data_IF_967243184934
#
_entry.id   IF_967243184934
#
_cell.length_a   1.000
_cell.length_b   1.000
_cell.length_c   1.000
_cell.angle_alpha   90.00
_cell.angle_beta   90.00
_cell.angle_gamma   90.00
#
_symmetry.space_group_name_H-M   'P 1'
#
loop_
_entity.id
_entity.type
_entity.pdbx_description
1 polymer ?
#
# COMPACT_ATOMS: atom_id res chain seq x y z
N UNK A 1 1.96 -29.50 -11.75
CA UNK A 1 1.52 -29.71 -10.60
C UNK A 1 2.43 -29.08 -9.40
N UNK A 2 1.73 -28.11 -9.06
CA UNK A 2 1.72 -27.54 -7.71
C UNK A 2 0.36 -27.39 -7.13
N UNK A 3 0.45 -28.43 -6.39
CA UNK A 3 -0.67 -28.35 -5.44
C UNK A 3 -0.18 -27.06 -4.07
N UNK A 4 -1.56 -26.40 -4.09
CA UNK A 4 -1.91 -25.31 -2.99
C UNK A 4 -1.24 -26.34 -1.73
N UNK A 5 0.12 -25.55 -0.99
CA UNK A 5 0.45 -25.63 -0.32
C UNK A 5 -0.17 -25.00 0.87
N UNK A 6 -0.34 -25.71 1.92
CA UNK A 6 -1.13 -25.28 3.71
C UNK A 6 -0.23 -24.17 4.03
N UNK A 7 1.41 -23.84 3.55
CA UNK A 7 2.28 -22.50 3.67
C UNK A 7 1.59 -21.55 2.62
N UNK A 8 0.93 -21.64 1.86
CA UNK A 8 0.38 -20.78 0.66
C UNK A 8 -0.79 -20.12 1.15
N UNK A 9 -1.80 -20.72 1.48
CA UNK A 9 -2.89 -20.45 2.30
C UNK A 9 -3.03 -20.00 3.78
N UNK A 10 -1.78 -20.34 4.19
CA UNK A 10 -1.41 -19.57 5.79
C UNK A 10 -0.81 -18.12 5.47
N UNK A 11 0.10 -17.80 4.32
CA UNK A 11 0.14 -16.91 4.15
C UNK A 11 -0.39 -15.45 3.81
N UNK A 12 -1.33 -16.11 2.82
CA UNK A 12 -2.37 -15.37 2.54
C UNK A 12 -3.44 -14.97 3.68
N UNK A 13 -3.59 -15.53 4.88
CA UNK A 13 -4.17 -15.43 6.27
C UNK A 13 -3.50 -14.44 6.94
N UNK A 14 -2.16 -14.69 6.92
CA UNK A 14 -1.49 -13.15 8.00
C UNK A 14 -1.07 -12.22 6.86
N UNK A 15 -1.29 -12.10 5.55
CA UNK A 15 -1.46 -10.73 4.79
C UNK A 15 -3.03 -10.27 4.93
N UNK A 16 -3.85 -10.97 5.11
CA UNK A 16 -5.54 -10.61 5.55
C UNK A 16 -5.63 -9.94 6.61
N UNK A 17 -4.75 -10.76 8.05
CA UNK A 17 -5.10 -10.22 9.26
C UNK A 17 -4.29 -8.85 9.50
N UNK A 18 -3.04 -8.85 8.76
CA UNK A 18 -2.26 -7.62 8.46
C UNK A 18 -2.49 -6.37 8.16
N UNK A 19 -3.19 -6.48 6.65
CA UNK A 19 -4.16 -5.74 6.00
C UNK A 19 -5.62 -4.72 7.12
N UNK A 20 -6.24 -6.40 7.50
CA UNK A 20 -7.53 -5.40 8.57
C UNK A 20 -6.56 -4.99 10.09
N UNK A 21 -5.63 -5.15 10.76
CA UNK A 21 -5.22 -4.24 11.47
C UNK A 21 -4.82 -3.19 10.93
N UNK A 22 -4.09 -2.82 10.12
CA UNK A 22 -3.95 -1.80 8.96
C UNK A 22 -5.15 -0.60 9.14
N UNK A 23 -6.02 -1.08 8.35
CA UNK A 23 -7.38 -0.69 8.05
C UNK A 23 -8.19 -0.24 9.31
N UNK A 24 -8.35 -0.98 10.06
CA UNK A 24 -9.09 -0.84 11.59
C UNK A 24 -7.63 0.63 12.05
N UNK A 25 -6.51 0.36 12.21
CA UNK A 25 -5.35 1.62 13.08
C UNK A 25 -5.67 2.62 12.02
N UNK A 26 -6.14 2.66 10.84
CA UNK A 26 -6.03 3.85 9.64
C UNK A 26 -7.68 4.64 10.06
N UNK A 27 -8.51 3.97 10.26
CA UNK A 27 -9.74 4.07 10.31
C UNK A 27 -9.95 5.19 11.59
N UNK A 28 -9.47 4.05 12.25
CA UNK A 28 -9.05 5.20 13.86
C UNK A 28 -8.48 6.51 14.39
N UNK A 29 -6.90 6.48 13.37
CA UNK A 29 -6.23 6.92 13.68
C UNK A 29 -6.26 8.36 12.62
N UNK A 30 -6.53 7.80 11.27
CA UNK A 30 -6.70 9.31 10.40
C UNK A 30 -7.68 10.07 10.65
N UNK A 31 -8.90 10.09 11.13
CA UNK A 31 -9.66 10.84 11.61
C UNK A 31 -9.67 11.86 12.56
N UNK A 32 -10.09 13.18 12.62
CA UNK A 32 -10.31 13.87 13.91
C UNK A 32 -11.18 13.56 14.54
N UNK A 33 -12.89 12.92 14.59
CA UNK A 33 -13.43 12.17 14.77
C UNK A 33 -13.56 10.76 14.80
N UNK A 34 -13.60 9.96 15.58
CA UNK A 34 -14.07 8.34 15.34
C UNK A 34 -15.28 8.16 14.18
N UNK A 35 -14.91 7.67 13.69
CA UNK A 35 -16.03 7.36 12.44
C UNK A 35 -16.93 6.22 13.72
N UNK A 36 -18.54 6.87 13.20
CA UNK A 36 -19.34 6.02 13.71
C UNK A 36 -19.93 5.32 12.80
N UNK A 37 -20.77 3.93 13.22
CA UNK A 37 -21.24 3.15 12.65
C UNK A 37 -22.22 3.48 11.40
N UNK A 38 -22.43 4.84 11.13
CA UNK A 38 -23.23 5.49 10.17
C UNK A 38 -22.11 5.02 8.89
N UNK A 39 -20.75 5.30 9.01
CA UNK A 39 -20.31 5.35 7.64
C UNK A 39 -19.54 3.89 7.30
N UNK A 40 -20.46 2.92 8.32
CA UNK A 40 -19.71 1.30 7.35
C UNK A 40 -20.20 1.27 6.39
N UNK A 41 -21.52 1.60 5.93
CA UNK A 41 -22.24 1.24 4.26
C UNK A 41 -20.70 1.97 3.13
N UNK A 42 -20.36 3.34 3.60
CA UNK A 42 -19.66 4.31 3.14
C UNK A 42 -18.52 3.55 2.93
N UNK A 43 -17.53 2.51 3.78
CA UNK A 43 -16.63 2.18 4.05
C UNK A 43 -16.50 0.98 2.93
N UNK A 44 -17.56 0.01 2.81
CA UNK A 44 -18.07 -1.11 2.16
C UNK A 44 -18.05 -0.75 0.58
N UNK A 45 -18.79 0.73 0.63
CA UNK A 45 -18.83 0.88 -0.75
C UNK A 45 -17.52 1.02 -1.41
N UNK A 46 -16.83 1.91 -0.86
CA UNK A 46 -15.13 1.89 -1.10
C UNK A 46 -14.20 1.26 -1.37
N UNK A 47 -14.44 0.35 -0.19
CA UNK A 47 -13.54 -0.81 -0.61
C UNK A 47 -13.90 -2.47 -1.11
N UNK A 48 -15.04 -1.93 -1.74
CA UNK A 48 -15.41 -2.94 -2.75
C UNK A 48 -15.37 -2.20 -4.18
N UNK A 49 -15.20 -1.32 -4.45
CA UNK A 49 -15.07 -0.58 -5.82
C UNK A 49 -13.75 -0.63 -5.98
N UNK A 50 -12.54 -0.66 -4.63
CA UNK A 50 -10.76 -0.08 -4.57
C UNK A 50 -10.76 -2.08 -5.46
N UNK A 51 -11.49 -3.18 -4.48
CA UNK A 51 -11.49 -4.29 -4.75
C UNK A 51 -11.63 -4.77 -6.56
N UNK A 52 -12.44 -3.94 -6.60
CA UNK A 52 -12.83 -4.32 -7.70
C UNK A 52 -12.22 -3.25 -9.70
N UNK A 53 -11.29 -2.89 -8.69
CA UNK A 53 -10.80 -1.45 -10.19
C UNK A 53 -10.09 -1.89 -10.47
N UNK A 54 -9.98 -1.81 -11.74
CA UNK A 54 -8.68 -2.90 -12.79
C UNK A 54 -7.67 -1.79 -13.00
N UNK A 55 -6.56 -2.94 -12.87
CA UNK A 55 -5.53 -2.74 -13.05
C UNK A 55 -4.98 -2.00 -14.38
N UNK A 56 -4.64 -0.92 -14.52
CA UNK A 56 -3.83 -0.14 -15.39
C UNK A 56 -2.36 -0.37 -15.34
N UNK A 57 -1.86 -1.90 -15.54
CA UNK A 57 -0.38 -2.79 -15.43
C UNK A 57 -0.51 -3.76 -16.16
N UNK A 58 -0.76 -3.91 -17.00
CA UNK A 58 -0.27 -5.07 -17.78
C UNK A 58 1.06 -4.49 -18.11
N UNK A 59 1.97 -5.33 -17.47
CA UNK A 59 3.62 -5.47 -18.37
C UNK A 59 3.61 -6.94 -17.20
N UNK A 60 3.87 -8.09 -17.99
CA UNK A 60 4.69 -8.71 -17.51
C UNK A 60 4.48 -10.33 -19.04
N UNK A 61 5.28 -10.48 -19.73
CA UNK A 61 5.04 -12.08 -20.25
C UNK A 61 3.84 -12.18 -21.88
N UNK A 62 4.82 -11.68 -23.06
CA UNK A 62 5.09 -13.03 -24.18
C UNK A 62 4.10 -13.77 -24.51
N UNK A 63 3.51 -13.24 -25.43
CA UNK A 63 2.15 -13.69 -26.15
C UNK A 63 3.01 -13.98 -27.68
N UNK A 64 3.49 -15.54 -27.54
CA UNK A 64 3.81 -15.42 -28.59
C UNK A 64 3.61 -17.32 -28.99
N UNK A 65 2.53 -17.76 -29.66
CA UNK A 65 2.46 -19.14 -30.50
C UNK A 65 2.56 -20.32 -29.72
N UNK A 66 1.87 -21.46 -29.90
CA UNK A 66 0.72 -21.45 -30.96
C UNK A 66 0.48 -23.01 -30.54
N UNK A 67 -1.13 -23.51 -31.05
CA UNK A 67 -1.54 -24.61 -31.32
C UNK A 67 -1.63 -26.17 -30.37
N UNK A 68 -2.99 -26.15 -29.74
CA UNK A 68 -3.64 -27.40 -29.47
C UNK A 68 -3.59 -28.88 -30.71
N UNK A 69 -3.49 -29.86 -29.90
CA UNK A 69 -4.79 -30.66 -29.80
C UNK A 69 -4.98 -32.07 -29.13
N UNK A 70 -5.88 -32.64 -29.58
CA UNK A 70 -6.97 -32.72 -28.42
C UNK A 70 -6.83 -33.98 -27.45
N UNK A 71 -7.38 -34.18 -26.23
CA UNK A 71 -8.33 -35.24 -26.37
C UNK A 71 -9.09 -35.25 -24.14
N UNK A 72 -10.43 -35.60 -24.35
CA UNK A 72 -11.05 -35.39 -23.53
C UNK A 72 -11.20 -36.49 -22.61
N UNK A 73 -10.61 -36.62 -21.32
CA UNK A 73 -11.44 -37.78 -20.55
C UNK A 73 -10.68 -37.34 -18.93
N UNK A 74 -9.68 -36.21 -18.77
CA UNK A 74 -9.75 -35.78 -17.57
C UNK A 74 -10.24 -34.26 -16.82
N UNK A 75 -11.11 -34.05 -16.88
CA UNK A 75 -12.00 -32.46 -17.11
C UNK A 75 -12.36 -32.36 -15.42
N UNK A 76 -12.04 -33.10 -14.48
CA UNK A 76 -13.05 -32.49 -13.33
C UNK A 76 -12.08 -32.25 -12.17
N UNK A 77 -10.76 -32.90 -12.08
CA UNK A 77 -9.63 -32.45 -11.14
C UNK A 77 -8.71 -31.74 -11.20
N UNK A 78 -7.85 -31.29 -12.54
CA UNK A 78 -7.55 -29.70 -12.82
C UNK A 78 -8.57 -28.64 -12.80
N UNK A 79 -9.62 -28.95 -12.94
CA UNK A 79 -10.31 -27.67 -12.69
C UNK A 79 -10.61 -27.23 -11.73
N UNK A 80 -10.73 -28.23 -10.42
CA UNK A 80 -10.84 -27.63 -9.43
C UNK A 80 -9.12 -26.84 -8.78
N UNK A 81 -8.19 -27.57 -8.93
CA UNK A 81 -7.39 -26.75 -8.55
C UNK A 81 -6.35 -25.83 -8.86
N UNK A 82 -6.82 -25.75 -10.21
CA UNK A 82 -6.24 -24.81 -11.10
C UNK A 82 -7.63 -23.74 -11.06
N UNK A 83 -8.88 -23.53 -10.35
CA UNK A 83 -9.56 -22.94 -9.68
C UNK A 83 -9.29 -21.93 -8.40
N UNK A 84 -8.51 -22.93 -7.39
CA UNK A 84 -7.93 -22.95 -6.14
C UNK A 84 -6.91 -21.63 -6.48
N UNK A 85 -6.07 -22.26 -7.06
CA UNK A 85 -4.74 -21.30 -7.27
C UNK A 85 -5.24 -19.63 -7.89
N UNK A 86 -6.16 -19.73 -8.77
CA UNK A 86 -7.13 -18.38 -9.32
C UNK A 86 -7.42 -17.65 -8.05
N UNK A 87 -8.34 -18.26 -7.23
CA UNK A 87 -8.49 -18.17 -6.30
C UNK A 87 -7.97 -17.37 -5.13
N UNK A 88 -6.53 -18.11 -5.08
CA UNK A 88 -5.75 -17.32 -4.06
C UNK A 88 -4.91 -15.90 -4.90
N UNK A 89 -4.79 -16.46 -6.29
CA UNK A 89 -3.97 -15.24 -6.83
C UNK A 89 -4.88 -14.11 -6.42
N UNK A 90 -6.15 -14.27 -7.15
CA UNK A 90 -7.41 -13.43 -7.09
C UNK A 90 -7.48 -12.46 -5.24
N UNK A 91 -7.26 -13.18 -4.48
CA UNK A 91 -7.31 -12.99 -3.19
C UNK A 91 -6.19 -12.07 -2.74
N UNK A 92 -4.78 -12.81 -2.92
CA UNK A 92 -3.56 -12.11 -2.70
C UNK A 92 -3.58 -11.00 -3.53
N UNK A 93 -4.57 -10.70 -4.73
CA UNK A 93 -4.17 -9.62 -5.33
C UNK A 93 -5.42 -8.20 -4.66
N UNK A 94 -6.57 -8.72 -4.38
CA UNK A 94 -7.40 -8.06 -3.54
C UNK A 94 -6.62 -7.66 -2.71
N UNK A 95 -5.95 -8.15 -1.63
CA UNK A 95 -5.29 -7.62 -0.33
C UNK A 95 -4.56 -6.93 -0.93
N UNK A 96 -3.57 -6.78 -2.14
CA UNK A 96 -2.46 -5.66 -2.42
C UNK A 96 -3.40 -4.28 -2.67
N UNK A 97 -4.14 -4.23 -3.30
CA UNK A 97 -4.96 -3.38 -3.29
C UNK A 97 -5.90 -2.72 -1.89
N UNK A 98 -6.24 -3.54 -1.08
CA UNK A 98 -6.75 -2.97 0.30
C UNK A 98 -5.61 -2.61 1.35
N UNK A 99 -4.07 -2.62 0.58
CA UNK A 99 -2.78 -2.16 1.50
C UNK A 99 -2.93 -0.74 1.54
N UNK A 100 -3.69 -0.23 0.31
CA UNK A 100 -3.66 1.02 -0.36
C UNK A 100 -4.99 1.52 0.23
N UNK A 101 -6.08 0.93 0.45
CA UNK A 101 -7.16 1.07 1.27
C UNK A 101 -7.66 2.74 2.28
N UNK A 102 -6.62 2.93 3.74
CA UNK A 102 -6.43 3.69 4.12
C UNK A 102 -6.17 5.05 3.38
N UNK A 103 -5.14 4.99 2.80
CA UNK A 103 -4.73 6.31 1.79
C UNK A 103 -6.18 6.70 0.95
N UNK A 104 -6.73 5.81 0.31
CA UNK A 104 -7.58 5.60 -0.98
C UNK A 104 -8.84 6.26 -0.23
N UNK A 105 -9.49 5.83 0.89
CA UNK A 105 -10.35 6.19 2.10
C UNK A 105 -10.29 7.48 2.46
N UNK A 106 -9.05 8.41 2.89
CA UNK A 106 -8.96 9.31 3.24
C UNK A 106 -8.88 10.14 1.95
N UNK A 107 -8.34 10.14 0.82
CA UNK A 107 -8.42 10.95 -0.38
C UNK A 107 -10.13 10.81 -0.73
N UNK A 108 -11.04 10.08 -0.68
CA UNK A 108 -12.16 9.79 -1.52
C UNK A 108 -13.16 10.62 0.37
N UNK A 109 -12.84 10.39 1.42
CA UNK A 109 -13.83 10.82 2.35
C UNK A 109 -13.66 12.15 2.51
N UNK A 110 -12.21 12.76 2.85
CA UNK A 110 -11.70 13.81 3.27
C UNK A 110 -11.81 15.21 1.68
N UNK A 111 -11.48 14.71 1.28
CA UNK A 111 -11.18 15.31 -0.17
C UNK A 111 -12.26 15.04 -1.67
N UNK A 112 -13.35 14.21 -1.07
CA UNK A 112 -14.00 14.03 -2.24
C UNK A 112 -14.04 13.68 -3.96
N UNK A 113 -12.34 13.14 -4.09
CA UNK A 113 -11.87 12.34 -4.82
C UNK A 113 -12.54 11.17 -5.42
N UNK A 114 -12.84 10.89 -6.70
CA UNK A 114 -13.38 9.63 -6.98
C UNK A 114 -12.03 8.47 -6.74
N UNK A 115 -12.87 7.85 -6.44
CA UNK A 115 -11.89 6.06 -6.03
C UNK A 115 -10.58 5.55 -7.17
N UNK A 116 -10.94 6.07 -8.67
CA UNK A 116 -9.55 5.81 -9.63
C UNK A 116 -8.94 7.29 -9.06
N UNK A 117 -9.17 8.11 -8.96
CA UNK A 117 -8.17 9.20 -9.38
C UNK A 117 -7.33 8.93 -7.94
N UNK A 118 -7.97 8.83 -6.86
CA UNK A 118 -7.86 8.41 -5.18
C UNK A 118 -6.71 7.45 -5.11
N UNK A 119 -7.13 6.32 -5.70
CA UNK A 119 -6.05 5.21 -5.75
C UNK A 119 -4.53 5.35 -6.68
N UNK A 120 -4.74 6.27 -7.89
CA UNK A 120 -3.52 6.40 -8.52
C UNK A 120 -2.35 7.05 -7.58
N UNK A 121 -3.12 8.25 -7.11
CA UNK A 121 -2.04 9.34 -6.23
C UNK A 121 -1.85 8.13 -5.02
N UNK A 122 -2.30 7.29 -4.43
CA UNK A 122 -1.78 6.36 -3.35
C UNK A 122 -0.90 5.44 -4.03
N UNK A 123 -1.23 4.91 -4.62
CA UNK A 123 -0.16 4.35 -5.72
C UNK A 123 0.91 4.70 -6.34
N UNK A 124 0.67 6.15 -6.65
CA UNK A 124 2.23 6.70 -6.87
C UNK A 124 2.98 7.17 -6.44
N UNK A 125 2.47 7.89 -4.65
CA UNK A 125 2.86 7.70 -3.66
C UNK A 125 3.73 6.56 -3.33
N UNK A 126 3.59 5.11 -3.46
CA UNK A 126 3.71 4.09 -3.00
C UNK A 126 5.07 3.79 -3.76
N UNK A 127 4.74 4.35 -5.31
CA UNK A 127 5.89 3.18 -6.07
C UNK A 127 7.08 4.15 -5.71
N UNK A 128 6.98 5.45 -5.03
CA UNK A 128 7.92 6.40 -5.10
C UNK A 128 8.62 6.26 -3.37
N UNK A 129 8.03 6.23 -2.62
CA UNK A 129 8.48 6.06 -1.07
C UNK A 129 8.37 4.87 -0.90
N UNK A 130 8.01 3.77 -1.10
CA UNK A 130 7.76 2.44 -0.70
C UNK A 130 7.86 2.14 0.74
N UNK A 131 6.57 2.84 1.27
CA UNK A 131 6.12 2.79 2.51
C UNK A 131 5.80 1.00 3.02
N UNK A 132 5.10 0.90 2.14
CA UNK A 132 4.43 -0.39 2.53
C UNK A 132 5.09 -1.34 2.26
N UNK A 133 6.50 -1.15 1.80
CA UNK A 133 8.01 -2.25 1.76
C UNK A 133 8.83 -2.22 2.85
N UNK A 134 8.36 -0.91 3.43
CA UNK A 134 9.21 -0.59 4.82
C UNK A 134 8.43 -1.32 5.78
N UNK A 135 7.01 -1.32 5.67
CA UNK A 135 6.29 -1.99 6.67
C UNK A 135 5.93 -3.36 6.45
N UNK A 136 6.32 -3.64 5.37
CA UNK A 136 6.54 -5.26 5.34
C UNK A 136 7.55 -5.89 6.20
N UNK A 137 8.90 -5.03 5.58
CA UNK A 137 9.93 -5.29 6.58
C UNK A 137 10.35 -4.74 7.80
N UNK A 138 9.60 -4.60 8.44
CA UNK A 138 9.08 -3.88 9.87
C UNK A 138 8.36 -5.26 10.49
N UNK A 139 7.63 -5.82 10.22
CA UNK A 139 6.69 -6.81 10.88
C UNK A 139 6.94 -7.90 10.36
N UNK A 140 8.35 -8.28 9.65
CA UNK A 140 9.35 -9.69 9.65
C UNK A 140 10.22 -9.78 10.76
N UNK A 141 10.62 -8.38 11.56
CA UNK A 141 11.33 -8.11 12.08
C UNK A 141 10.94 -8.94 13.81
N UNK A 142 11.37 -10.02 14.06
CA UNK A 142 11.07 -10.32 15.35
C UNK A 142 11.32 -9.87 16.74
N UNK A 143 11.16 -8.72 17.87
CA UNK A 143 11.53 -8.50 18.40
C UNK A 143 12.05 -9.14 19.55
N UNK A 144 13.47 -9.12 20.08
CA UNK A 144 14.09 -9.56 21.10
C UNK A 144 13.60 -9.64 22.27
N UNK A 145 12.78 -8.33 22.77
CA UNK A 145 12.51 -8.18 24.19
C UNK A 145 11.47 -6.89 23.89
N UNK A 146 10.68 -6.56 24.70
CA UNK A 146 9.12 -5.80 25.12
C UNK A 146 9.60 -3.91 24.48
N UNK A 147 10.85 -3.64 24.39
CA UNK A 147 11.12 -2.59 24.34
C UNK A 147 11.54 -2.03 22.90
N UNK A 148 11.92 -3.48 22.41
CA UNK A 148 12.28 -3.44 20.42
C UNK A 148 10.92 -3.72 20.05
N UNK A 149 10.01 -4.75 20.27
CA UNK A 149 8.32 -4.72 20.22
C UNK A 149 7.73 -2.98 20.08
N UNK A 150 7.71 -2.67 21.40
CA UNK A 150 6.87 -1.41 21.64
C UNK A 150 7.72 0.04 20.36
N UNK A 151 9.03 -0.03 19.95
CA UNK A 151 9.88 0.60 18.90
C UNK A 151 9.34 0.31 18.13
N UNK A 152 9.11 -0.96 17.44
CA UNK A 152 8.37 -1.77 15.78
C UNK A 152 7.09 -0.96 16.17
N UNK A 153 6.54 -0.45 17.05
CA UNK A 153 4.92 0.00 16.86
C UNK A 153 5.07 0.80 16.38
N UNK A 154 6.49 2.23 16.93
CA UNK A 154 6.44 3.63 17.12
C UNK A 154 6.61 3.81 15.65
N UNK A 155 7.48 2.70 14.95
CA UNK A 155 7.81 3.07 13.80
C UNK A 155 6.27 2.60 12.73
N UNK A 156 6.48 1.44 13.08
CA UNK A 156 4.59 1.18 12.13
C UNK A 156 3.77 2.65 11.81
N UNK A 157 3.26 3.15 13.39
CA UNK A 157 2.93 4.85 13.49
C UNK A 157 2.96 5.85 12.74
N UNK A 158 4.69 5.75 12.94
CA UNK A 158 5.19 6.64 12.47
C UNK A 158 5.55 6.46 10.41
N UNK A 159 4.96 5.36 9.86
CA UNK A 159 4.91 4.81 8.66
C UNK A 159 3.63 5.44 8.18
N UNK A 160 2.70 4.88 9.25
CA UNK A 160 1.07 5.17 8.51
C UNK A 160 0.84 7.23 8.45
N UNK A 161 1.55 7.65 9.79
CA UNK A 161 1.44 8.88 9.17
C UNK A 161 1.97 9.68 8.97
N UNK A 162 3.53 9.28 8.41
CA UNK A 162 4.17 9.95 7.35
C UNK A 162 3.56 10.03 6.00
N UNK A 163 2.84 8.53 5.79
CA UNK A 163 1.95 8.24 4.39
C UNK A 163 0.94 9.52 4.20
N UNK A 164 -0.14 9.51 5.37
CA UNK A 164 -1.05 10.44 5.28
C UNK A 164 -0.36 11.70 5.61
N UNK A 165 0.63 12.08 5.50
CA UNK A 165 1.13 13.71 5.64
C UNK A 165 1.50 13.74 4.48
N UNK A 166 2.66 12.94 3.55
CA UNK A 166 2.80 12.99 2.44
C UNK A 166 1.01 13.38 1.22
N UNK A 167 0.50 12.38 1.86
CA UNK A 167 -0.78 12.93 0.68
C UNK A 167 -1.45 14.09 1.18
N UNK A 168 -1.34 14.78 2.53
CA UNK A 168 -2.11 15.99 2.52
C UNK A 168 -0.91 17.05 2.19
N UNK A 169 0.28 17.10 1.96
CA UNK A 169 1.31 18.11 0.88
C UNK A 169 0.94 18.14 -0.15
N UNK A 170 0.59 16.34 -1.08
CA UNK A 170 0.40 16.78 -2.47
C UNK A 170 -1.03 17.39 -2.68
N UNK A 171 -2.02 17.38 -1.91
CA UNK A 171 -3.33 17.78 -1.55
C UNK A 171 -3.55 19.14 -1.30
N UNK A 172 -2.73 19.51 -0.74
CA UNK A 172 -2.15 21.09 -0.07
C UNK A 172 -1.83 21.92 -2.00
N UNK A 173 -0.90 21.52 -2.19
CA UNK A 173 -0.21 22.49 -3.85
C UNK A 173 -0.77 22.10 -4.75
N UNK A 174 -1.69 21.20 -5.21
CA UNK A 174 -2.10 21.18 -6.04
C UNK A 174 -3.74 21.07 -6.43
N UNK A 175 -4.56 21.86 -7.19
CA UNK A 175 -5.85 21.19 -7.89
C UNK A 175 -6.28 19.88 -8.32
N UNK A 176 -6.53 19.15 -7.19
CA UNK A 176 -6.22 17.30 -7.27
C UNK A 176 -7.61 17.27 -8.19
N UNK A 177 -8.60 17.66 -7.82
CA UNK A 177 -10.07 18.06 -8.63
C UNK A 177 -9.65 17.45 -10.43
N UNK A 178 -8.95 18.33 -11.03
CA UNK A 178 -8.49 18.07 -12.47
C UNK A 178 -7.34 17.28 -13.16
N UNK A 179 -6.51 16.59 -12.10
CA UNK A 179 -5.10 15.60 -12.58
C UNK A 179 -5.89 14.77 -13.42
N UNK A 180 -5.09 14.81 -14.61
CA UNK A 180 -5.04 13.73 -15.33
C UNK A 180 -3.41 12.50 -14.66
N UNK A 181 -3.45 11.15 -15.20
CA UNK A 181 -2.76 10.50 -15.49
C UNK A 181 -1.04 10.90 -15.72
N UNK A 182 -0.87 12.03 -16.72
CA UNK A 182 0.60 12.51 -17.51
C UNK A 182 1.00 14.14 -16.17
N UNK A 183 0.11 14.34 -15.23
CA UNK A 183 0.54 15.11 -13.91
C UNK A 183 0.65 14.27 -12.71
N UNK A 184 0.75 13.14 -13.13
CA UNK A 184 1.42 12.45 -11.26
C UNK A 184 2.75 12.34 -11.66
N UNK A 185 3.74 12.32 -12.22
CA UNK A 185 4.93 12.65 -12.35
C UNK A 185 5.13 14.24 -11.74
N UNK A 186 4.78 15.14 -12.11
CA UNK A 186 4.86 16.51 -11.29
C UNK A 186 4.08 16.50 -10.39
N UNK A 187 3.24 15.44 -9.69
CA UNK A 187 2.51 15.72 -8.03
C UNK A 187 3.51 15.89 -6.97
N UNK A 188 5.08 15.29 -7.43
CA UNK A 188 5.96 14.92 -6.38
C UNK A 188 6.95 16.26 -6.01
N UNK A 189 6.73 17.61 -6.97
CA UNK A 189 7.74 18.44 -7.30
C UNK A 189 7.62 19.84 -6.19
N UNK A 190 6.32 19.62 -5.24
CA UNK A 190 5.45 20.38 -3.95
C UNK A 190 6.61 20.07 -2.83
N UNK A 191 6.98 18.62 -2.96
CA UNK A 191 7.83 17.97 -1.87
C UNK A 191 9.10 18.35 -1.85
N UNK A 192 9.78 18.41 -3.29
CA UNK A 192 11.07 18.75 -3.48
C UNK A 192 11.06 20.30 -3.24
N UNK A 193 10.76 21.00 -3.50
CA UNK A 193 10.48 22.79 -3.26
C UNK A 193 10.35 22.85 -1.79
N UNK A 194 9.67 21.74 -0.93
CA UNK A 194 9.56 22.06 0.43
C UNK A 194 10.82 21.41 0.99
N UNK A 195 11.67 20.74 1.25
CA UNK A 195 12.77 20.48 1.60
C UNK A 195 13.53 19.42 0.42
N UNK A 196 13.93 19.31 -0.47
CA UNK A 196 14.34 18.82 -1.82
C UNK A 196 15.74 17.37 -1.06
N UNK A 197 16.67 18.40 0.03
CA UNK A 197 18.14 17.61 0.80
C UNK A 197 17.49 16.28 1.22
N UNK A 198 16.56 16.50 2.34
CA UNK A 198 15.74 15.75 3.11
C UNK A 198 15.16 14.70 2.30
N UNK A 199 14.32 14.82 1.54
CA UNK A 199 13.35 14.03 0.18
C UNK A 199 15.24 13.25 -0.44
N UNK A 200 16.05 13.93 -1.07
CA UNK A 200 16.86 12.99 -1.35
C UNK A 200 17.58 11.72 -0.84
N UNK A 201 17.69 12.23 0.46
CA UNK A 201 18.44 11.59 1.69
C UNK A 201 17.37 10.27 2.12
N UNK A 202 16.19 10.70 2.31
CA UNK A 202 15.13 9.34 2.31
C UNK A 202 15.24 8.31 0.84
N UNK A 203 15.10 8.91 -0.18
CA UNK A 203 15.12 8.35 -1.39
C UNK A 203 16.23 6.78 -1.69
N UNK A 204 17.46 8.11 -1.69
CA UNK A 204 19.03 7.17 -1.02
C UNK A 204 19.21 6.03 -0.14
N UNK A 205 18.66 6.84 0.95
CA UNK A 205 18.69 5.79 2.12
C UNK A 205 18.17 4.62 1.90
N UNK A 206 16.53 4.57 1.86
CA UNK A 206 15.52 3.30 0.84
C UNK A 206 16.25 2.92 0.18
N UNK A 207 16.49 3.05 -1.01
CA UNK A 207 17.99 2.57 -2.08
C UNK A 207 18.87 1.56 -1.62
N UNK A 208 19.70 2.10 -0.38
CA UNK A 208 20.19 1.21 0.08
C UNK A 208 19.73 0.37 1.02
N UNK A 209 18.93 0.63 1.65
CA UNK A 209 18.20 -0.77 2.46
C UNK A 209 17.24 -1.63 1.44
N UNK A 210 17.37 -1.06 0.32
CA UNK A 210 16.74 -2.27 -1.16
C UNK A 210 18.03 -3.26 -1.62
N UNK A 211 19.16 -2.34 -1.70
CA UNK A 211 20.33 -3.41 -2.01
C UNK A 211 20.73 -3.81 -1.15
N UNK A 212 20.79 -4.44 -0.45
CA UNK A 212 20.82 -5.62 0.77
C UNK A 212 21.76 -4.85 1.95
N UNK A 213 21.62 -3.64 1.97
CA UNK A 213 21.93 -3.11 3.89
C UNK A 213 21.71 -3.90 4.46
N UNK A 214 22.21 -4.30 5.72
CA UNK A 214 21.43 -4.69 7.08
C UNK A 214 19.90 -4.06 7.41
N UNK A 215 18.77 -4.67 7.28
CA UNK A 215 17.36 -4.29 7.80
C UNK A 215 17.00 -4.49 8.96
N UNK A 216 17.38 -3.28 10.07
CA UNK A 216 16.83 -3.41 11.27
C UNK A 216 15.94 -2.45 11.63
N UNK A 217 15.19 -2.39 12.65
CA UNK A 217 14.67 -1.07 13.58
C UNK A 217 15.32 0.05 13.85
N UNK A 218 16.49 -0.19 13.51
CA UNK A 218 17.42 1.23 13.52
C UNK A 218 17.76 2.20 12.33
N UNK A 219 17.91 1.11 11.06
CA UNK A 219 17.92 1.52 9.55
C UNK A 219 16.92 1.82 8.88
N UNK A 220 15.49 1.14 9.45
CA UNK A 220 14.12 1.61 9.40
C UNK A 220 14.20 3.38 9.72
N UNK A 221 14.18 3.59 11.25
CA UNK A 221 14.19 4.71 12.09
C UNK A 221 14.90 5.53 11.52
N UNK A 222 16.26 5.63 11.06
CA UNK A 222 16.80 6.60 10.31
C UNK A 222 16.28 6.65 8.96
N UNK A 223 15.70 6.21 8.19
CA UNK A 223 15.37 6.57 6.82
C UNK A 223 14.17 6.93 6.72
N UNK A 224 12.96 6.97 7.95
CA UNK A 224 11.76 7.58 8.61
C UNK A 224 12.05 9.19 8.97
N UNK A 225 13.15 9.33 9.42
CA UNK A 225 13.54 9.97 10.23
C UNK A 225 14.22 11.55 8.75
N UNK A 226 14.47 11.38 7.70
CA UNK A 226 14.11 12.11 6.69
C UNK A 226 13.13 12.27 6.39
N UNK A 227 12.04 11.75 6.57
CA UNK A 227 10.43 12.20 6.60
C UNK A 227 9.76 13.71 7.64
N UNK A 228 10.59 13.56 8.68
CA UNK A 228 10.49 14.40 9.96
C UNK A 228 9.91 15.97 9.81
N UNK A 229 10.59 16.34 8.69
CA UNK A 229 10.29 17.99 7.66
C UNK A 229 8.38 17.99 7.98
N UNK A 230 7.89 16.97 7.17
CA UNK A 230 6.62 16.93 7.34
C UNK A 230 5.50 17.16 8.26
N UNK A 231 6.19 16.71 9.74
CA UNK A 231 5.64 17.12 10.87
C UNK A 231 5.09 19.12 10.96
N UNK A 232 6.03 19.63 10.32
CA UNK A 232 5.98 21.11 10.20
C UNK A 232 5.00 21.93 9.72
N UNK A 233 4.46 20.94 9.11
CA UNK A 233 3.22 21.25 7.84
C UNK A 233 1.94 21.19 8.51
N UNK A 234 1.63 20.64 9.39
CA UNK A 234 0.34 20.39 10.12
C UNK A 234 0.09 21.76 11.07
N UNK A 235 0.63 22.89 11.33
CA UNK A 235 0.78 24.00 12.08
C UNK A 235 0.68 25.03 11.12
N UNK A 236 0.45 24.72 9.67
CA UNK A 236 0.25 26.29 9.09
C UNK A 236 -1.17 26.10 7.45
N UNK A 237 -1.81 24.88 8.01
CA UNK A 237 -2.75 24.70 7.28
C UNK A 237 -4.05 24.56 8.02
#
# INVERSE_FOLDING_TARGET
MTDITEKERYEVLIDLEDVLKMLVRNVLQSQAVPPGFEQIDQYHGLLSELVEHPDNSVDTLNSENDQSPPDSEREKVESEDLSEQRAIDAVGTSLRRLRLAPDVIHLCINKKLGVSTAYRIAESVEQKFGLDWLRERLILQEPGNDWELEFQDILLRTLDANKLRLLEVLLASHKIETMKKQDLPTLLEPLEEMNAAHLRAYILSLEQLRSGSLINLTSIAVNLSHLDFLKNISSKI
#
